data_IF_836567063488
#
_entry.id   IF_836567063488
#
_cell.length_a   1.000
_cell.length_b   1.000
_cell.length_c   1.000
_cell.angle_alpha   90.00
_cell.angle_beta   90.00
_cell.angle_gamma   90.00
#
_symmetry.space_group_name_H-M   'P 1'
#
loop_
_entity.id
_entity.type
_entity.pdbx_description
1 polymer ?
#
# COMPACT_ATOMS: atom_id res chain seq x y z
N UNK A 1 -2.89 -43.69 38.05
CA UNK A 1 -2.89 -43.06 39.54
C UNK A 1 -2.35 -41.63 39.75
N UNK A 2 -2.79 -40.86 40.12
CA UNK A 2 -2.53 -39.56 40.11
C UNK A 2 -1.34 -39.07 41.27
N UNK A 3 -0.06 -38.10 40.24
CA UNK A 3 0.61 -37.09 40.86
C UNK A 3 0.54 -35.70 40.67
N UNK A 4 0.17 -35.06 41.71
CA UNK A 4 0.53 -33.08 41.58
C UNK A 4 1.38 -32.92 41.70
N UNK A 5 2.32 -31.87 41.18
CA UNK A 5 3.25 -31.01 41.21
C UNK A 5 2.80 -29.83 40.89
N UNK A 6 2.36 -28.88 42.27
CA UNK A 6 2.08 -27.10 41.59
C UNK A 6 3.36 -26.65 41.09
N UNK A 7 4.00 -26.39 40.83
CA UNK A 7 5.26 -25.28 40.81
C UNK A 7 4.91 -23.68 40.51
N UNK A 8 4.88 -22.42 41.16
CA UNK A 8 4.66 -21.22 41.57
C UNK A 8 5.35 -20.55 40.45
N UNK A 9 4.65 -19.64 39.53
CA UNK A 9 4.72 -18.83 38.95
C UNK A 9 5.03 -17.37 39.65
N UNK A 10 6.24 -16.78 40.20
CA UNK A 10 6.56 -15.45 40.41
C UNK A 10 6.86 -14.69 39.39
N UNK A 11 5.90 -13.82 39.70
CA UNK A 11 5.97 -12.63 39.18
C UNK A 11 6.72 -11.57 39.27
N UNK A 12 7.67 -11.02 39.07
CA UNK A 12 8.34 -9.79 39.69
C UNK A 12 8.85 -8.81 38.55
N UNK A 13 8.39 -7.50 38.72
CA UNK A 13 9.02 -6.12 37.95
C UNK A 13 8.37 -5.36 38.95
N UNK A 14 9.01 -4.42 39.86
CA UNK A 14 9.72 -3.30 39.61
C UNK A 14 9.59 -2.62 38.96
N UNK A 15 9.14 -1.04 39.15
CA UNK A 15 9.13 0.42 39.48
C UNK A 15 10.42 0.42 38.04
N UNK A 16 9.85 1.94 37.56
CA UNK A 16 10.55 3.23 37.59
C UNK A 16 9.47 4.38 36.65
N UNK A 17 8.71 5.08 37.50
CA UNK A 17 9.21 6.12 38.33
C UNK A 17 9.39 7.34 36.72
N UNK A 18 8.59 8.67 36.59
CA UNK A 18 8.60 9.72 35.95
C UNK A 18 9.00 9.88 34.47
N UNK A 19 8.25 11.18 34.17
CA UNK A 19 8.08 11.95 32.65
C UNK A 19 7.57 12.46 32.47
N UNK A 20 7.10 13.41 32.49
CA UNK A 20 6.59 15.02 31.56
C UNK A 20 5.44 14.63 31.07
N UNK A 21 4.29 15.10 31.82
CA UNK A 21 2.50 16.00 31.15
C UNK A 21 3.22 16.58 30.36
N UNK A 22 2.70 16.85 29.24
CA UNK A 22 2.92 18.25 28.00
C UNK A 22 1.67 17.70 27.51
N UNK A 23 0.25 18.37 27.95
CA UNK A 23 -0.11 19.78 27.04
C UNK A 23 -0.79 19.63 25.88
N UNK A 24 -2.24 19.55 25.99
CA UNK A 24 -2.89 19.94 24.72
C UNK A 24 -3.30 19.62 23.33
N UNK A 25 -4.17 19.28 23.05
CA UNK A 25 -5.24 19.23 22.01
C UNK A 25 -4.61 19.31 20.65
N UNK A 26 -5.13 18.39 19.84
CA UNK A 26 -5.27 18.31 18.68
C UNK A 26 -6.52 18.72 18.11
N UNK A 27 -6.55 19.88 17.02
CA UNK A 27 -7.00 19.97 16.23
C UNK A 27 -7.20 20.00 15.15
N UNK A 28 -8.20 19.35 14.56
CA UNK A 28 -8.50 18.85 13.15
C UNK A 28 -7.92 19.29 11.85
N UNK A 29 -7.03 19.04 10.96
CA UNK A 29 -7.27 19.53 9.63
C UNK A 29 -6.24 20.48 9.04
N UNK A 30 -5.13 19.68 9.09
CA UNK A 30 -3.95 20.41 8.15
C UNK A 30 -2.85 19.19 7.59
N UNK A 31 -3.15 18.55 6.85
CA UNK A 31 -1.96 17.72 6.29
C UNK A 31 -1.53 18.56 4.77
N UNK A 32 -0.17 19.47 4.96
CA UNK A 32 0.55 20.15 3.76
C UNK A 32 1.24 18.91 2.99
N UNK A 33 0.38 18.81 2.07
CA UNK A 33 1.24 18.46 0.59
C UNK A 33 2.04 19.45 -0.33
N UNK A 34 3.28 19.58 -0.88
CA UNK A 34 4.00 20.09 -0.84
C UNK A 34 3.95 20.18 -2.50
N UNK A 35 2.74 20.93 -2.98
CA UNK A 35 2.39 20.53 -4.26
C UNK A 35 3.42 21.39 -5.80
N UNK A 36 4.41 20.78 -5.65
CA UNK A 36 5.09 21.68 -6.69
C UNK A 36 6.67 20.71 -7.07
N UNK A 37 6.62 19.75 -7.34
CA UNK A 37 7.31 18.76 -7.84
C UNK A 37 7.20 17.87 -8.98
N UNK A 38 6.27 18.70 -9.85
CA UNK A 38 6.30 18.10 -11.36
C UNK A 38 6.81 18.76 -12.39
N UNK A 39 8.17 18.51 -13.15
CA UNK A 39 8.66 19.13 -13.90
C UNK A 39 8.37 19.23 -15.02
N UNK A 40 7.87 20.09 -15.79
CA UNK A 40 7.99 20.59 -17.34
C UNK A 40 9.09 19.90 -18.37
N UNK A 41 8.05 18.52 -18.78
CA UNK A 41 8.80 17.98 -19.70
C UNK A 41 8.39 17.48 -21.10
N UNK A 42 7.57 18.14 -21.11
CA UNK A 42 6.64 18.13 -22.65
C UNK A 42 5.78 19.41 -23.49
N UNK A 43 7.12 20.41 -23.78
CA UNK A 43 6.38 21.28 -24.56
C UNK A 43 7.88 22.33 -25.53
N UNK A 44 8.60 21.59 -26.45
CA UNK A 44 9.43 22.41 -27.45
C UNK A 44 9.66 21.52 -28.41
N UNK A 45 8.89 21.92 -29.27
CA UNK A 45 8.75 20.87 -30.61
C UNK A 45 7.96 21.87 -31.90
N UNK A 46 9.11 22.77 -32.40
CA UNK A 46 8.48 23.89 -33.56
C UNK A 46 9.70 24.46 -34.06
N UNK A 47 9.44 24.48 -35.33
CA UNK A 47 10.84 24.52 -36.16
C UNK A 47 10.65 25.87 -36.22
N UNK A 48 11.96 26.88 -36.74
CA UNK A 48 12.30 28.02 -37.35
C UNK A 48 13.66 27.71 -37.98
N UNK A 49 13.65 27.38 -39.04
CA UNK A 49 14.45 27.36 -40.44
C UNK A 49 14.41 28.83 -40.64
N UNK A 50 15.66 29.31 -40.80
CA UNK A 50 16.50 30.78 -41.58
C UNK A 50 17.68 30.70 -41.42
N UNK A 51 18.95 29.95 -42.94
CA UNK A 51 20.03 30.35 -43.29
C UNK A 51 20.19 32.11 -43.06
N UNK A 52 21.66 31.90 -43.02
CA UNK A 52 22.42 33.05 -43.66
C UNK A 52 24.22 32.81 -43.10
N UNK A 53 24.60 32.91 -44.27
CA UNK A 53 26.14 32.19 -44.06
C UNK A 53 27.25 33.90 -43.42
N UNK A 54 27.88 33.01 -42.73
CA UNK A 54 28.93 34.44 -42.44
C UNK A 54 30.05 33.35 -42.30
N UNK A 55 30.76 32.98 -44.07
CA UNK A 55 32.29 32.71 -43.62
C UNK A 55 33.35 33.77 -42.58
N UNK A 56 34.15 33.03 -41.61
CA UNK A 56 35.33 33.54 -41.04
C UNK A 56 35.69 32.80 -40.30
N UNK A 57 37.29 32.44 -41.26
CA UNK A 57 38.43 32.01 -40.84
C UNK A 57 38.52 30.39 -40.87
N UNK A 58 38.74 29.93 -42.03
CA UNK A 58 39.77 28.75 -42.17
C UNK A 58 41.32 29.70 -42.18
N UNK A 59 42.32 28.77 -41.82
CA UNK A 59 43.84 29.26 -41.49
C UNK A 59 43.99 29.73 -39.92
N UNK A 60 44.58 29.38 -39.04
CA UNK A 60 45.83 29.72 -38.54
C UNK A 60 46.43 28.37 -37.99
N UNK A 61 46.92 27.73 -38.65
CA UNK A 61 47.94 26.60 -38.46
C UNK A 61 49.52 27.42 -38.54
N UNK A 62 48.96 28.02 -37.17
CA UNK A 62 50.61 28.35 -37.03
C UNK A 62 51.42 27.67 -35.94
N UNK A 63 52.11 26.68 -37.01
CA UNK A 63 53.48 26.04 -36.83
C UNK A 63 54.45 27.15 -36.46
N UNK A 64 54.66 27.19 -35.20
CA UNK A 64 55.45 28.13 -34.56
C UNK A 64 56.70 27.12 -34.64
N UNK A 65 57.66 26.69 -35.01
CA UNK A 65 59.02 25.68 -34.89
C UNK A 65 59.69 26.18 -33.70
N UNK A 66 59.42 25.24 -32.94
CA UNK A 66 59.82 26.50 -31.43
C UNK A 66 59.40 25.09 -29.95
N UNK A 67 58.65 24.01 -30.52
CA UNK A 67 58.88 22.56 -29.83
C UNK A 67 60.24 21.78 -29.25
N UNK A 68 60.84 22.96 -27.87
CA UNK A 68 61.52 21.96 -27.05
C UNK A 68 61.03 20.40 -27.04
N UNK A 69 61.53 19.69 -27.34
CA UNK A 69 60.91 18.27 -26.45
C UNK A 69 60.88 18.07 -25.56
N UNK A 70 59.67 18.44 -24.61
CA UNK A 70 59.56 18.35 -23.09
C UNK A 70 61.08 17.52 -22.64
N UNK A 71 61.75 18.22 -21.75
CA UNK A 71 62.81 17.40 -21.23
C UNK A 71 62.37 16.25 -20.37
N UNK A 72 63.30 15.36 -20.12
CA UNK A 72 63.01 14.07 -19.74
C UNK A 72 62.57 14.03 -18.49
N UNK A 73 62.92 15.37 -17.31
CA UNK A 73 62.27 15.69 -15.91
C UNK A 73 61.04 16.63 -15.47
N UNK A 74 60.65 17.26 -17.08
CA UNK A 74 59.78 17.85 -17.36
C UNK A 74 58.65 16.69 -17.00
N UNK A 75 58.80 15.57 -18.26
CA UNK A 75 57.60 14.23 -18.38
C UNK A 75 58.04 13.52 -16.84
N UNK A 76 58.85 13.36 -16.28
CA UNK A 76 58.59 12.63 -14.88
C UNK A 76 58.00 13.38 -14.12
N UNK A 77 57.83 14.53 -13.93
CA UNK A 77 57.09 15.77 -13.23
C UNK A 77 55.20 15.55 -13.64
N UNK A 78 55.19 15.86 -15.24
CA UNK A 78 54.09 16.05 -15.28
C UNK A 78 53.17 14.17 -15.28
N UNK A 79 53.99 13.56 -15.25
CA UNK A 79 53.69 11.96 -14.80
C UNK A 79 52.98 11.89 -13.58
N UNK A 80 53.73 12.75 -12.66
CA UNK A 80 53.65 12.25 -11.06
C UNK A 80 52.34 13.32 -10.85
N UNK A 81 52.16 14.37 -11.93
CA UNK A 81 51.25 15.41 -11.63
C UNK A 81 50.07 14.17 -11.52
N UNK A 82 49.77 13.64 -12.63
CA UNK A 82 49.23 12.99 -13.46
C UNK A 82 48.26 11.93 -12.44
N UNK A 83 49.44 11.25 -12.07
CA UNK A 83 49.24 9.98 -10.81
C UNK A 83 48.39 10.73 -9.81
N UNK A 84 49.01 11.77 -8.64
CA UNK A 84 48.60 12.22 -8.04
C UNK A 84 47.25 12.65 -8.37
N UNK A 85 46.62 13.45 -9.20
CA UNK A 85 45.33 13.72 -9.89
C UNK A 85 44.48 12.33 -9.89
N UNK A 86 45.09 11.54 -10.60
CA UNK A 86 43.93 10.10 -10.80
C UNK A 86 43.86 9.31 -9.08
N UNK A 87 44.73 9.41 -8.34
CA UNK A 87 44.43 9.30 -6.99
C UNK A 87 43.59 9.71 -5.91
N UNK A 88 43.64 10.79 -6.12
CA UNK A 88 42.14 12.28 -5.44
C UNK A 88 41.37 11.35 -6.24
N UNK A 89 41.15 11.69 -7.41
CA UNK A 89 39.94 11.11 -8.61
C UNK A 89 39.37 9.47 -7.43
N UNK A 90 40.60 8.69 -7.56
CA UNK A 90 40.04 7.17 -7.24
C UNK A 90 39.56 7.36 -5.48
N UNK A 91 40.11 8.24 -4.86
CA UNK A 91 39.64 8.27 -3.26
C UNK A 91 38.07 8.90 -3.17
N UNK A 92 37.76 9.81 -4.19
CA UNK A 92 36.27 10.21 -3.50
C UNK A 92 35.46 9.18 -4.48
N UNK A 93 35.89 8.90 -5.86
CA UNK A 93 35.07 7.98 -6.26
C UNK A 93 34.83 6.84 -4.81
N UNK A 94 35.69 6.36 -4.09
CA UNK A 94 35.79 4.85 -3.56
C UNK A 94 34.80 5.28 -2.31
N UNK A 95 35.01 6.75 -2.16
CA UNK A 95 33.96 7.60 -1.17
C UNK A 95 32.56 7.37 -1.33
N UNK A 96 32.43 7.99 -2.70
CA UNK A 96 30.85 7.91 -3.03
C UNK A 96 30.39 6.01 -3.45
N UNK A 97 31.63 5.36 -3.54
CA UNK A 97 30.55 3.94 -3.88
C UNK A 97 30.27 3.60 -2.57
N UNK A 98 30.92 3.84 -1.46
CA UNK A 98 30.43 3.28 0.05
C UNK A 98 29.80 3.84 0.41
N UNK A 99 29.31 5.24 0.31
CA UNK A 99 27.85 6.16 0.46
C UNK A 99 26.68 5.46 -0.42
N UNK A 100 27.10 5.13 -1.68
CA UNK A 100 25.93 4.55 -2.61
C UNK A 100 25.29 3.13 -1.89
N UNK A 101 26.69 2.42 -1.55
CA UNK A 101 26.19 0.56 -1.48
C UNK A 101 25.57 1.00 0.05
N UNK A 102 26.04 1.72 1.30
CA UNK A 102 25.44 1.86 2.34
C UNK A 102 23.94 2.54 2.27
N UNK A 103 23.91 3.82 1.10
CA UNK A 103 22.11 3.49 1.20
C UNK A 103 21.32 2.70 0.43
N UNK A 104 22.23 1.65 -0.97
CA UNK A 104 21.57 0.53 -1.05
C UNK A 104 20.94 -0.20 -0.14
N UNK A 105 21.98 -0.33 1.11
CA UNK A 105 21.66 -1.52 2.08
C UNK A 105 20.39 -0.96 2.56
N UNK A 106 20.50 -0.10 3.16
CA UNK A 106 18.84 0.65 3.90
C UNK A 106 18.26 0.74 2.95
N UNK A 107 17.99 0.83 1.64
CA UNK A 107 16.79 0.69 0.92
C UNK A 107 16.19 -0.76 0.43
N UNK A 108 16.98 -1.89 0.16
CA UNK A 108 16.95 -3.66 0.58
C UNK A 108 16.31 -3.80 2.16
N UNK A 109 16.72 -2.84 2.93
CA UNK A 109 16.29 -3.34 4.14
C UNK A 109 14.18 -2.81 4.55
N UNK A 110 14.56 -1.66 4.26
CA UNK A 110 13.03 -0.65 4.00
C UNK A 110 12.02 -1.67 2.75
N UNK A 111 12.68 -2.30 2.23
CA UNK A 111 12.00 -3.01 1.04
C UNK A 111 11.47 -4.03 1.82
N UNK A 112 12.56 -4.63 2.07
CA UNK A 112 12.26 -6.40 2.58
C UNK A 112 10.81 -5.84 4.20
N UNK A 113 10.71 -5.24 4.55
CA UNK A 113 10.31 -5.05 6.05
C UNK A 113 8.92 -4.61 5.08
N UNK A 114 8.53 -3.81 4.22
CA UNK A 114 7.98 -3.02 3.10
C UNK A 114 6.70 -4.62 3.12
N UNK A 115 7.47 -5.30 2.29
CA UNK A 115 7.31 -6.47 1.84
C UNK A 115 6.73 -7.79 3.13
N UNK A 116 7.60 -7.98 4.26
CA UNK A 116 7.16 -8.99 5.24
C UNK A 116 5.66 -7.92 5.72
N UNK A 117 5.28 -6.80 5.72
CA UNK A 117 4.27 -5.95 6.13
C UNK A 117 3.14 -6.31 5.37
N UNK A 118 3.24 -6.45 4.36
CA UNK A 118 2.27 -6.47 3.07
C UNK A 118 2.26 -8.09 3.37
N UNK A 119 2.48 -8.60 3.14
CA UNK A 119 2.22 -10.24 3.62
C UNK A 119 1.51 -10.43 4.66
N UNK A 120 2.08 -9.63 5.72
CA UNK A 120 1.42 -10.19 7.00
C UNK A 120 -0.23 -9.89 7.11
N UNK A 121 -0.23 -8.39 6.42
CA UNK A 121 -1.71 -7.79 6.19
C UNK A 121 -2.83 -8.48 4.83
N UNK A 122 -1.64 -9.28 3.62
CA UNK A 122 -2.71 -10.03 3.10
C UNK A 122 -2.91 -11.16 4.10
N UNK A 123 -2.40 -11.89 4.43
CA UNK A 123 -2.44 -13.21 5.62
C UNK A 123 -3.30 -13.12 6.38
N UNK A 124 -3.44 -11.54 7.36
CA UNK A 124 -4.41 -11.37 8.25
C UNK A 124 -6.17 -11.16 7.37
N UNK A 125 -5.96 -10.54 6.21
CA UNK A 125 -7.29 -10.22 5.32
C UNK A 125 -7.39 -11.48 5.08
N UNK A 126 -6.90 -12.35 4.49
CA UNK A 126 -7.69 -13.85 4.18
C UNK A 126 -7.73 -14.77 5.31
N UNK A 127 -7.30 -14.33 6.17
CA UNK A 127 -8.05 -15.15 7.96
C UNK A 127 -9.63 -14.50 7.99
N UNK A 128 -9.23 -13.08 8.08
CA UNK A 128 -10.38 -12.32 8.51
C UNK A 128 -11.73 -12.98 7.43
N UNK A 129 -11.29 -13.09 5.81
CA UNK A 129 -12.28 -13.15 4.89
C UNK A 129 -12.79 -14.76 4.72
N UNK A 130 -12.05 -15.29 5.23
CA UNK A 130 -11.71 -16.74 5.80
C UNK A 130 -12.93 -17.13 6.35
N UNK A 131 -12.62 -16.32 8.00
CA UNK A 131 -13.41 -16.50 9.21
C UNK A 131 -14.83 -16.15 8.85
N UNK A 132 -15.27 -14.88 8.43
CA UNK A 132 -16.37 -14.41 8.07
C UNK A 132 -17.30 -15.37 7.25
N UNK A 133 -16.64 -15.50 6.07
CA UNK A 133 -17.51 -16.59 4.85
C UNK A 133 -17.69 -17.92 6.35
N UNK A 134 -16.50 -18.68 6.75
CA UNK A 134 -17.39 -19.72 7.93
C UNK A 134 -18.32 -19.52 8.73
N UNK A 135 -18.27 -18.09 9.08
CA UNK A 135 -19.42 -18.03 10.42
C UNK A 135 -20.89 -18.04 9.44
N UNK A 136 -20.60 -16.52 8.45
CA UNK A 136 -21.63 -16.58 7.77
C UNK A 136 -22.29 -18.18 7.25
N UNK A 137 -21.31 -18.75 6.63
CA UNK A 137 -22.03 -20.44 6.11
C UNK A 137 -22.14 -21.47 7.50
N UNK A 138 -21.95 -21.34 8.53
CA UNK A 138 -22.19 -22.05 9.82
C UNK A 138 -23.82 -21.65 10.17
N UNK A 139 -23.98 -20.38 10.04
CA UNK A 139 -25.32 -19.79 10.35
C UNK A 139 -26.45 -20.21 9.05
N UNK A 140 -26.08 -20.04 7.77
CA UNK A 140 -26.47 -20.82 6.40
C UNK A 140 -26.91 -21.71 6.94
N UNK A 141 -26.02 -23.05 7.39
CA UNK A 141 -26.22 -24.56 7.68
C UNK A 141 -27.08 -24.57 8.71
N UNK A 142 -27.49 -23.99 10.08
CA UNK A 142 -28.29 -23.92 10.90
C UNK A 142 -29.99 -23.21 10.55
N UNK A 143 -29.88 -22.58 9.71
CA UNK A 143 -31.37 -22.34 8.81
C UNK A 143 -31.73 -23.32 8.15
N UNK A 144 -30.64 -23.56 6.75
CA UNK A 144 -31.01 -24.81 6.36
C UNK A 144 -32.06 -25.85 7.02
N UNK A 145 -31.02 -26.43 7.95
CA UNK A 145 -31.17 -27.94 8.64
C UNK A 145 -32.35 -27.98 9.51
N UNK A 146 -32.86 -26.86 9.47
CA UNK A 146 -34.36 -26.52 10.42
C UNK A 146 -35.74 -26.13 9.54
N UNK A 147 -36.71 -26.46 10.29
CA UNK A 147 -37.94 -26.41 9.42
C UNK A 147 -37.76 -25.45 8.58
N UNK A 148 -38.85 -25.14 7.65
CA UNK A 148 -38.73 -23.90 6.84
C UNK A 148 -39.50 -22.93 7.84
N UNK A 149 -40.92 -23.12 8.15
CA UNK A 149 -42.12 -22.58 8.92
C UNK A 149 -41.00 -21.60 10.36
N UNK A 150 -40.03 -22.67 10.81
CA UNK A 150 -39.62 -21.99 12.02
C UNK A 150 -38.31 -21.11 11.91
N UNK A 151 -37.84 -21.34 10.65
CA UNK A 151 -36.51 -20.27 9.98
C UNK A 151 -37.35 -19.29 9.70
N UNK A 152 -38.64 -19.00 9.12
CA UNK A 152 -39.70 -18.29 8.98
C UNK A 152 -40.19 -17.20 9.89
N UNK A 153 -40.23 -18.04 10.72
CA UNK A 153 -40.54 -17.27 11.66
C UNK A 153 -39.43 -16.25 12.73
N UNK A 154 -38.15 -16.88 12.83
CA UNK A 154 -36.85 -16.29 14.01
C UNK A 154 -37.06 -14.98 12.29
N UNK A 155 -36.88 -14.75 11.16
CA UNK A 155 -36.32 -14.32 10.13
C UNK A 155 -36.99 -13.15 10.01
N UNK A 156 -38.58 -13.30 10.47
CA UNK A 156 -39.74 -12.61 10.61
C UNK A 156 -39.66 -11.73 11.91
N UNK A 157 -38.55 -11.78 13.07
CA UNK A 157 -38.27 -11.16 14.07
C UNK A 157 -36.53 -10.10 14.08
N UNK A 158 -36.01 -11.19 13.25
CA UNK A 158 -34.36 -10.86 13.26
C UNK A 158 -34.32 -9.53 12.35
N UNK A 159 -33.17 -8.62 12.36
CA UNK A 159 -32.94 -7.51 11.71
C UNK A 159 -33.19 -7.85 10.13
N UNK A 160 -33.59 -6.76 9.37
CA UNK A 160 -33.62 -6.85 7.98
C UNK A 160 -32.53 -7.36 7.30
N UNK A 161 -31.01 -6.67 7.74
CA UNK A 161 -29.66 -6.38 6.63
C UNK A 161 -29.18 -8.00 7.30
N UNK A 162 -29.78 -8.38 8.57
CA UNK A 162 -28.76 -10.10 8.72
C UNK A 162 -29.71 -11.14 8.05
N UNK A 163 -31.03 -10.88 7.81
CA UNK A 163 -31.76 -11.64 7.04
C UNK A 163 -31.91 -11.56 6.00
N UNK A 164 -31.52 -10.30 4.75
CA UNK A 164 -31.06 -10.50 3.68
C UNK A 164 -29.57 -11.07 3.13
N UNK A 165 -28.46 -10.89 4.33
CA UNK A 165 -27.15 -11.54 4.21
C UNK A 165 -27.31 -12.66 4.04
N UNK A 166 -27.89 -13.52 5.43
CA UNK A 166 -28.32 -14.87 5.45
C UNK A 166 -29.06 -15.70 3.86
N UNK A 167 -30.29 -15.13 3.68
CA UNK A 167 -30.87 -15.84 2.54
C UNK A 167 -29.99 -15.35 1.17
N UNK A 168 -29.41 -14.53 1.35
CA UNK A 168 -28.12 -14.09 -0.21
C UNK A 168 -27.56 -14.76 -0.44
N UNK A 169 -27.09 -15.55 1.04
CA UNK A 169 -26.13 -16.67 0.71
C UNK A 169 -26.28 -18.22 -0.02
N UNK A 170 -27.46 -18.35 0.85
CA UNK A 170 -28.03 -18.96 0.49
C UNK A 170 -28.82 -19.71 -0.94
N UNK A 171 -28.66 -21.29 -1.10
CA UNK A 171 -28.93 -21.44 -2.52
C UNK A 171 -30.50 -21.23 -2.71
N UNK A 172 -31.07 -21.33 -3.95
CA UNK A 172 -32.58 -20.87 -4.28
C UNK A 172 -33.65 -22.36 -4.03
N UNK A 173 -33.03 -23.56 -3.92
CA UNK A 173 -33.87 -23.88 -3.24
C UNK A 173 -34.39 -24.47 -2.01
N UNK A 174 -33.23 -23.79 -1.33
CA UNK A 174 -33.10 -23.76 0.62
C UNK A 174 -33.80 -22.28 1.17
N UNK A 175 -33.84 -21.39 0.13
CA UNK A 175 -35.20 -20.06 0.24
C UNK A 175 -35.96 -20.01 0.12
N UNK A 176 -36.74 -20.72 -1.05
CA UNK A 176 -37.93 -20.49 -1.76
C UNK A 176 -38.53 -21.13 -0.47
N UNK A 177 -38.94 -21.98 0.21
CA UNK A 177 -39.76 -22.84 1.23
C UNK A 177 -39.46 -21.64 2.50
N UNK A 178 -38.74 -21.12 2.55
CA UNK A 178 -38.18 -20.54 4.14
C UNK A 178 -39.13 -19.24 3.62
N UNK A 179 -38.81 -18.61 2.51
CA UNK A 179 -39.45 -17.62 1.81
C UNK A 179 -41.64 -17.25 1.65
N UNK A 180 -41.42 -18.94 1.52
CA UNK A 180 -43.58 -19.04 1.33
C UNK A 180 -43.68 -18.61 2.67
N UNK A 181 -43.12 -18.90 3.75
CA UNK A 181 -43.93 -18.81 5.16
C UNK A 181 -43.40 -17.66 6.07
N UNK A 182 -42.64 -16.78 5.40
CA UNK A 182 -42.17 -15.09 5.96
C UNK A 182 -43.55 -14.63 5.64
N UNK A 183 -43.55 -13.72 6.35
CA UNK A 183 -44.42 -12.35 6.22
C UNK A 183 -44.30 -11.56 4.41
N UNK A 184 -45.55 -11.57 4.13
CA UNK A 184 -45.32 -11.18 3.06
C UNK A 184 -44.86 -9.56 2.15
N UNK A 185 -45.01 -9.40 3.22
CA UNK A 185 -44.54 -7.79 3.73
C UNK A 185 -42.89 -7.94 3.69
N UNK A 186 -42.26 -8.69 4.63
CA UNK A 186 -41.00 -8.73 4.90
C UNK A 186 -40.53 -9.23 3.61
N UNK A 187 -40.99 -10.50 3.05
CA UNK A 187 -40.31 -11.27 2.19
C UNK A 187 -40.55 -10.28 0.61
N UNK A 188 -41.16 -9.47 0.31
CA UNK A 188 -41.00 -8.28 -0.91
C UNK A 188 -39.89 -7.20 -0.34
N UNK A 189 -39.83 -7.21 0.58
CA UNK A 189 -38.73 -5.82 1.44
C UNK A 189 -37.26 -6.46 1.09
N UNK A 190 -37.35 -8.02 1.76
CA UNK A 190 -35.70 -8.66 1.78
C UNK A 190 -35.78 -8.85 -0.05
N UNK A 191 -36.30 -9.43 -0.77
CA UNK A 191 -36.00 -9.20 -2.35
C UNK A 191 -36.18 -8.23 -2.82
N UNK A 192 -36.63 -7.15 -2.25
CA UNK A 192 -36.15 -5.75 -3.28
C UNK A 192 -34.79 -5.60 -2.69
N UNK A 193 -34.14 -5.71 -1.18
CA UNK A 193 -32.78 -5.24 -1.21
C UNK A 193 -31.50 -5.84 -1.74
N UNK A 194 -31.86 -7.36 -1.50
CA UNK A 194 -30.93 -8.18 -2.46
C UNK A 194 -31.00 -7.52 -4.19
N UNK A 195 -32.08 -7.13 -4.37
CA UNK A 195 -31.85 -6.87 -6.22
C UNK A 195 -31.23 -6.00 -5.71
N UNK A 196 -31.73 -4.23 -5.26
CA UNK A 196 -30.53 -3.22 -5.13
C UNK A 196 -29.35 -3.92 -4.84
N UNK A 197 -29.24 -4.69 -3.48
CA UNK A 197 -27.52 -4.68 -3.39
C UNK A 197 -26.54 -5.44 -4.80
N UNK A 198 -28.04 -6.21 -5.80
CA UNK A 198 -27.07 -6.60 -6.96
C UNK A 198 -26.76 -5.82 -8.13
N UNK A 199 -27.45 -4.69 -7.98
CA UNK A 199 -26.84 -3.66 -9.06
C UNK A 199 -25.66 -2.79 -8.68
N UNK A 200 -24.79 -2.51 -9.63
CA UNK A 200 -23.52 -1.85 -9.67
C UNK A 200 -23.23 -0.75 -8.60
N UNK A 201 -22.76 0.03 -7.70
CA UNK A 201 -22.52 1.00 -6.78
C UNK A 201 -23.06 2.29 -7.79
N UNK A 202 -23.20 2.25 -9.06
CA UNK A 202 -23.40 3.60 -9.50
C UNK A 202 -25.36 3.56 -9.36
N UNK A 203 -25.79 2.26 -9.34
CA UNK A 203 -27.46 2.26 -10.10
C UNK A 203 -28.36 2.23 -8.72
N UNK A 204 -27.33 1.75 -7.42
CA UNK A 204 -27.85 1.94 -6.23
C UNK A 204 -28.80 3.13 -5.89
N UNK A 205 -29.96 3.35 -5.67
CA UNK A 205 -30.87 4.19 -4.95
C UNK A 205 -31.15 3.84 -3.80
N UNK A 206 -30.26 4.09 -3.09
CA UNK A 206 -30.15 3.74 -1.44
C UNK A 206 -31.40 4.31 -0.58
N UNK A 207 -32.45 4.33 -1.26
CA UNK A 207 -33.73 4.70 -0.57
C UNK A 207 -33.92 3.87 1.06
N UNK A 208 -33.70 4.27 1.95
CA UNK A 208 -34.07 4.60 3.71
C UNK A 208 -35.30 3.74 3.27
N UNK A 209 -35.63 2.45 3.53
CA UNK A 209 -36.72 1.87 3.28
C UNK A 209 -37.10 1.69 5.08
N UNK A 210 -37.66 2.67 5.64
CA UNK A 210 -38.55 2.90 6.97
C UNK A 210 -39.42 1.86 6.29
N UNK A 211 -40.02 0.65 7.66
CA UNK A 211 -40.84 -0.15 7.72
C UNK A 211 -41.57 0.57 8.47
N UNK A 212 -42.14 0.80 8.14
CA UNK A 212 -44.13 1.24 9.33
C UNK A 212 -44.70 0.07 9.03
#
# INVERSE_FOLDING_TARGET
>A
MVKSRSLQVLVGALLLSGGAKLVTSLPSGMIPFPDSLLPAALASGAEKESATAALASTGKLSTAPGACSPTPEELLMSVRQERDLLADQKKKLDARSAEIELAKQGLDTQSKHLTELKDKVTTLLDKVEKSHTEDVDRLVSIYKNMKPAAAAAIMNDLDIEVTVMVLATMKEREVAPIMAEMNPVRARAVSKIILERSKLPGDQKLVNVKLN
#
